data_IF_598244965476
#
_entry.id   IF_598244965476
#
_cell.length_a   1.000
_cell.length_b   1.000
_cell.length_c   1.000
_cell.angle_alpha   90.00
_cell.angle_beta   90.00
_cell.angle_gamma   90.00
#
_symmetry.space_group_name_H-M   'P 1'
#
loop_
_entity.id
_entity.type
_entity.pdbx_description
1 polymer ?
#
# COMPACT_ATOMS: atom_id res chain seq x y z
N UNK A 1 -5.05 -27.94 -10.03
CA UNK A 1 -4.12 -27.06 -10.96
C UNK A 1 -3.34 -25.88 -9.98
N UNK A 2 -2.10 -25.47 -10.61
CA UNK A 2 -1.24 -24.66 -9.05
C UNK A 2 -2.11 -23.61 -9.89
N UNK A 3 -2.28 -22.70 -8.95
CA UNK A 3 -2.25 -20.95 -9.33
C UNK A 3 -0.95 -20.11 -9.72
N UNK A 4 -0.98 -19.31 -10.47
CA UNK A 4 0.41 -19.41 -10.66
C UNK A 4 0.34 -17.39 -11.01
N UNK A 5 0.78 -16.77 -10.02
CA UNK A 5 1.06 -15.09 -9.85
C UNK A 5 1.98 -13.90 -10.05
N UNK A 6 1.44 -13.19 -11.04
CA UNK A 6 2.84 -12.81 -11.34
C UNK A 6 2.21 -10.71 -11.43
N UNK A 7 3.28 -9.82 -10.72
CA UNK A 7 3.22 -8.68 -10.24
C UNK A 7 3.87 -7.58 -11.26
N UNK A 8 3.39 -6.45 -11.84
CA UNK A 8 4.27 -5.67 -12.62
C UNK A 8 4.12 -4.35 -11.84
N UNK A 9 4.88 -3.47 -12.15
CA UNK A 9 4.72 -1.58 -11.99
C UNK A 9 4.38 -1.03 -13.20
N UNK A 10 2.92 -0.41 -13.90
CA UNK A 10 3.27 -0.14 -15.02
C UNK A 10 2.73 1.55 -14.96
N UNK A 11 3.10 2.21 -16.04
CA UNK A 11 2.99 3.89 -16.16
C UNK A 11 1.59 3.82 -16.46
N UNK A 12 1.42 5.19 -15.63
CA UNK A 12 -0.48 5.18 -16.04
C UNK A 12 -0.53 5.88 -17.80
N UNK A 13 0.35 5.94 -18.48
CA UNK A 13 0.42 6.00 -20.07
C UNK A 13 -0.25 4.45 -20.38
N UNK A 14 0.56 3.16 -19.80
CA UNK A 14 0.91 1.91 -20.70
C UNK A 14 -0.36 1.22 -20.08
N UNK A 15 -1.69 1.71 -19.02
CA UNK A 15 -2.42 0.85 -17.99
C UNK A 15 -3.55 0.95 -19.10
N UNK A 16 -4.06 2.01 -19.59
CA UNK A 16 -5.52 1.98 -20.88
C UNK A 16 -4.73 0.95 -22.10
N UNK A 17 -3.70 0.70 -22.51
CA UNK A 17 -2.75 0.07 -23.58
C UNK A 17 -3.51 -1.39 -23.00
N UNK A 18 -2.76 -1.75 -22.15
CA UNK A 18 -2.81 -3.21 -22.12
C UNK A 18 -4.46 -3.38 -21.40
N UNK A 19 -5.35 -2.77 -20.70
CA UNK A 19 -6.68 -2.88 -20.75
C UNK A 19 -7.21 -3.02 -22.25
N UNK A 20 -6.91 -2.34 -22.64
CA UNK A 20 -7.83 -2.73 -24.27
C UNK A 20 -7.38 -4.32 -25.36
N UNK A 21 -5.87 -4.14 -25.18
CA UNK A 21 -5.08 -5.38 -25.21
C UNK A 21 -6.17 -6.60 -24.83
N UNK A 22 -6.07 -7.13 -23.63
CA UNK A 22 -6.61 -7.64 -22.61
C UNK A 22 -7.89 -7.66 -23.28
N UNK A 23 -8.37 -6.89 -23.19
CA UNK A 23 -9.80 -7.18 -23.57
C UNK A 23 -10.12 -7.63 -24.80
N UNK A 24 -8.93 -6.60 -25.96
CA UNK A 24 -9.33 -7.97 -27.44
C UNK A 24 -8.58 -9.05 -27.70
N UNK A 25 -7.77 -9.72 -26.83
CA UNK A 25 -7.68 -10.42 -26.74
C UNK A 25 -8.89 -11.52 -25.96
N UNK A 26 -9.64 -11.06 -25.15
CA UNK A 26 -10.26 -11.62 -24.75
C UNK A 26 -11.78 -12.10 -25.57
N UNK A 27 -12.02 -10.68 -26.55
CA UNK A 27 -12.86 -10.89 -27.01
C UNK A 27 -12.38 -12.12 -28.40
N UNK A 28 -11.11 -11.95 -29.34
CA UNK A 28 -10.75 -12.96 -29.85
C UNK A 28 -10.44 -14.45 -29.82
N UNK A 29 -10.87 -14.57 -28.45
CA UNK A 29 -11.17 -16.01 -27.71
C UNK A 29 -12.54 -16.29 -27.54
N UNK A 30 -13.49 -15.46 -27.69
CA UNK A 30 -14.86 -15.37 -27.76
C UNK A 30 -15.24 -15.68 -26.48
N UNK A 31 -14.52 -15.19 -25.25
CA UNK A 31 -14.53 -14.88 -23.85
C UNK A 31 -14.80 -13.62 -23.56
N UNK A 32 -16.26 -13.35 -22.42
CA UNK A 32 -16.24 -11.93 -21.81
C UNK A 32 -15.78 -12.02 -20.68
N UNK A 33 -15.35 -10.68 -20.37
CA UNK A 33 -14.60 -11.24 -18.93
C UNK A 33 -15.78 -10.72 -17.95
N UNK A 34 -15.41 -11.11 -16.96
CA UNK A 34 -16.75 -11.09 -15.42
C UNK A 34 -15.51 -9.66 -15.07
N UNK A 35 -16.88 -8.68 -15.00
CA UNK A 35 -15.78 -7.56 -14.48
C UNK A 35 -16.31 -6.79 -13.10
N UNK A 36 -15.48 -6.92 -12.17
CA UNK A 36 -15.98 -6.98 -10.81
C UNK A 36 -15.23 -5.56 -10.00
N UNK A 37 -16.18 -4.39 -9.11
CA UNK A 37 -15.43 -3.65 -8.37
C UNK A 37 -15.12 -3.84 -7.43
N UNK A 38 -13.69 -2.96 -7.06
CA UNK A 38 -12.91 -3.58 -6.11
C UNK A 38 -11.93 -2.14 -5.33
N UNK A 39 -12.35 -1.84 -4.34
CA UNK A 39 -11.55 -0.86 -3.90
C UNK A 39 -10.15 -0.67 -4.13
N UNK A 40 -9.67 0.95 -4.65
CA UNK A 40 -8.38 1.21 -5.51
C UNK A 40 -8.05 0.44 -6.73
N UNK A 41 -8.71 -0.14 -7.05
CA UNK A 41 -8.85 -0.83 -8.29
C UNK A 41 -9.39 -0.05 -9.41
N UNK A 42 -8.78 0.18 -10.38
CA UNK A 42 -8.78 0.50 -11.33
C UNK A 42 -10.12 -0.32 -12.10
N UNK A 43 -9.43 -1.05 -12.52
CA UNK A 43 -9.99 -2.78 -12.69
C UNK A 43 -9.74 -3.64 -12.53
N UNK A 44 -10.56 -4.69 -12.61
CA UNK A 44 -10.85 -5.87 -12.53
C UNK A 44 -10.85 -7.13 -13.19
N UNK A 45 -10.80 -7.77 -13.82
CA UNK A 45 -11.20 -8.76 -15.36
C UNK A 45 -10.86 -10.35 -14.49
N UNK A 46 -12.01 -11.22 -15.03
CA UNK A 46 -11.71 -12.51 -14.79
C UNK A 46 -12.03 -13.01 -16.00
N UNK A 47 -11.55 -14.12 -16.31
CA UNK A 47 -12.08 -14.58 -17.73
C UNK A 47 -11.97 -15.92 -17.33
N UNK A 48 -13.08 -17.00 -17.78
CA UNK A 48 -13.08 -18.45 -17.11
C UNK A 48 -13.33 -19.58 -18.25
N UNK A 49 -12.65 -20.68 -18.56
CA UNK A 49 -12.55 -21.28 -19.03
C UNK A 49 -12.47 -22.51 -18.97
N UNK A 50 -13.18 -23.85 -19.70
CA UNK A 50 -13.08 -25.05 -18.72
C UNK A 50 -11.52 -25.54 -18.64
N UNK A 51 -10.40 -25.16 -18.89
CA UNK A 51 -9.05 -25.61 -18.34
C UNK A 51 -8.26 -24.59 -17.47
N UNK A 52 -9.28 -23.25 -17.11
CA UNK A 52 -8.96 -22.92 -15.99
C UNK A 52 -9.60 -21.25 -15.73
N UNK A 53 -8.89 -20.26 -14.69
CA UNK A 53 -9.30 -19.20 -14.85
C UNK A 53 -8.31 -18.14 -15.11
N UNK A 54 -8.12 -16.94 -15.07
CA UNK A 54 -7.02 -15.59 -15.10
C UNK A 54 -7.93 -14.50 -14.68
N UNK A 55 -7.50 -13.82 -13.37
CA UNK A 55 -7.89 -12.50 -12.93
C UNK A 55 -6.62 -11.39 -12.83
N UNK A 56 -7.30 -10.51 -13.21
CA UNK A 56 -6.20 -9.39 -13.67
C UNK A 56 -6.62 -7.90 -13.32
N UNK A 57 -5.95 -7.48 -12.31
CA UNK A 57 -6.21 -6.25 -11.28
C UNK A 57 -5.38 -5.04 -11.73
N UNK A 58 -5.46 -4.37 -12.07
CA UNK A 58 -4.99 -2.59 -11.89
C UNK A 58 -5.57 -2.15 -10.89
N UNK A 59 -4.40 -1.55 -10.57
CA UNK A 59 -4.60 -0.76 -8.76
C UNK A 59 -4.08 0.46 -9.24
N UNK A 60 -4.57 1.57 -8.67
CA UNK A 60 -4.50 3.04 -9.14
C UNK A 60 -3.13 3.75 -8.96
N UNK A 61 -1.91 2.72 -8.02
CA UNK A 61 -0.77 3.15 -7.81
C UNK A 61 0.14 2.53 -8.56
N UNK A 62 -0.50 2.07 -9.92
CA UNK A 62 0.13 1.55 -11.10
C UNK A 62 0.48 0.03 -10.78
N UNK A 63 0.36 -0.56 -9.64
CA UNK A 63 0.71 -2.21 -9.54
C UNK A 63 -0.43 -2.62 -10.61
N UNK A 64 0.02 -3.89 -11.34
CA UNK A 64 -1.06 -4.82 -12.20
C UNK A 64 -0.70 -6.29 -11.48
N UNK A 65 -1.14 -6.92 -11.30
CA UNK A 65 -1.05 -8.42 -10.72
C UNK A 65 -2.55 -9.44 -12.08
N UNK A 66 -1.48 -10.29 -12.31
CA UNK A 66 -2.39 -11.12 -13.16
C UNK A 66 -1.89 -12.58 -12.32
N UNK A 67 -3.45 -13.12 -12.42
CA UNK A 67 -3.33 -14.70 -11.64
C UNK A 67 -3.88 -16.01 -12.05
N UNK A 68 -3.22 -16.80 -12.44
CA UNK A 68 -4.25 -17.68 -13.66
C UNK A 68 -4.06 -19.14 -13.02
N UNK A 69 -5.04 -19.81 -13.21
CA UNK A 69 -4.45 -21.21 -13.14
C UNK A 69 -4.45 -22.10 -14.90
N UNK A 70 -4.89 -21.21 -15.62
CA UNK A 70 -4.86 -21.84 -16.73
C UNK A 70 -3.17 -21.11 -17.94
N UNK A 71 -2.35 -22.36 -17.52
CA UNK A 71 -1.02 -21.54 -18.21
C UNK A 71 -0.92 -20.66 -19.77
N UNK A 72 -1.98 -21.05 -20.62
CA UNK A 72 -2.05 -20.45 -21.96
C UNK A 72 -2.89 -19.22 -22.02
N UNK A 73 -3.46 -18.69 -21.27
CA UNK A 73 -3.92 -17.36 -21.34
C UNK A 73 -3.28 -16.79 -19.98
N UNK A 74 -1.95 -17.15 -19.27
CA UNK A 74 -0.99 -16.52 -18.33
C UNK A 74 -0.27 -16.40 -19.19
N UNK A 75 0.07 -17.11 -19.78
CA UNK A 75 1.25 -17.07 -20.86
C UNK A 75 1.25 -15.78 -21.87
N UNK A 76 -0.16 -15.78 -22.54
CA UNK A 76 -0.71 -14.83 -23.34
C UNK A 76 -0.28 -13.45 -22.72
N UNK A 77 -1.41 -13.25 -21.75
CA UNK A 77 -1.06 -11.81 -21.36
C UNK A 77 0.32 -11.83 -20.53
N UNK A 78 0.93 -12.41 -20.09
CA UNK A 78 2.45 -12.04 -19.50
C UNK A 78 3.69 -11.76 -20.48
N UNK A 79 3.65 -12.07 -22.29
CA UNK A 79 3.87 -11.77 -23.58
C UNK A 79 3.48 -10.52 -23.83
N UNK A 80 2.20 -10.03 -23.65
CA UNK A 80 1.81 -8.61 -23.60
C UNK A 80 1.80 -7.69 -23.14
N UNK A 81 2.26 -8.16 -21.78
CA UNK A 81 2.65 -7.09 -20.49
C UNK A 81 4.03 -6.84 -21.07
N UNK A 82 5.06 -7.70 -21.04
CA UNK A 82 6.57 -7.53 -21.50
C UNK A 82 6.68 -7.44 -22.58
N UNK A 83 6.27 -7.22 -23.69
CA UNK A 83 5.72 -6.15 -24.95
C UNK A 83 5.57 -4.56 -24.73
N UNK A 84 5.14 -4.62 -23.85
CA UNK A 84 5.20 -2.95 -23.21
C UNK A 84 6.15 -2.39 -22.34
N UNK A 85 7.15 -3.15 -22.43
CA UNK A 85 8.02 -2.84 -21.19
C UNK A 85 7.90 -3.04 -20.08
N UNK A 86 7.29 -3.86 -19.44
CA UNK A 86 6.80 -4.45 -18.23
C UNK A 86 7.73 -5.50 -17.48
N UNK A 87 8.82 -5.03 -16.65
CA UNK A 87 9.32 -5.84 -16.20
C UNK A 87 8.94 -6.37 -15.02
N UNK A 88 8.73 -8.02 -15.28
CA UNK A 88 7.76 -8.80 -14.35
C UNK A 88 8.69 -9.04 -13.46
N UNK A 89 8.32 -9.47 -11.82
CA UNK A 89 8.66 -10.53 -11.00
C UNK A 89 7.85 -11.27 -10.75
N UNK A 90 7.92 -12.68 -11.02
CA UNK A 90 7.26 -13.74 -10.43
C UNK A 90 6.57 -13.34 -9.16
N UNK A 91 5.84 -13.64 -8.30
CA UNK A 91 5.24 -13.26 -6.88
C UNK A 91 5.66 -14.36 -6.07
N UNK A 92 6.94 -14.76 -5.79
CA UNK A 92 7.07 -15.64 -4.46
C UNK A 92 7.14 -14.76 -3.33
N UNK A 93 6.88 -15.90 -2.07
CA UNK A 93 7.01 -15.28 -0.92
C UNK A 93 8.23 -14.94 -0.43
N UNK A 94 9.18 -14.08 -0.56
CA UNK A 94 9.48 -12.96 0.41
C UNK A 94 10.23 -11.78 0.11
N UNK A 95 10.83 -10.91 0.73
CA UNK A 95 12.09 -9.93 0.97
C UNK A 95 11.06 -8.78 -0.02
N UNK A 96 11.98 -7.66 1.03
CA UNK A 96 10.91 -6.60 0.12
C UNK A 96 12.02 -5.97 -0.43
N UNK A 97 12.34 -5.56 -1.99
CA UNK A 97 13.42 -4.52 -2.51
C UNK A 97 12.56 -3.47 -2.50
N UNK A 98 13.29 -2.42 -2.72
CA UNK A 98 13.04 -1.21 -2.14
C UNK A 98 12.41 -0.60 -3.83
N UNK A 99 11.73 0.05 -3.75
CA UNK A 99 10.68 0.95 -4.82
C UNK A 99 11.95 2.11 -4.86
N UNK A 100 11.78 2.35 -6.47
CA UNK A 100 12.76 3.46 -6.56
C UNK A 100 11.24 4.69 -6.43
N UNK A 101 12.16 5.64 -5.79
CA UNK A 101 10.67 6.69 -5.61
C UNK A 101 9.75 7.44 -7.12
N UNK A 102 8.81 7.03 -6.99
CA UNK A 102 7.66 7.56 -7.56
C UNK A 102 7.84 8.89 -7.44
N UNK A 103 7.90 9.47 -8.38
CA UNK A 103 7.67 11.24 -8.16
C UNK A 103 5.76 11.36 -7.66
N UNK A 104 5.90 12.69 -7.01
CA UNK A 104 4.85 12.55 -6.32
C UNK A 104 3.60 12.66 -7.35
N UNK A 105 2.47 12.74 -7.06
CA UNK A 105 1.72 12.76 -8.46
C UNK A 105 1.21 14.46 -8.60
N UNK A 106 1.45 14.70 -9.92
CA UNK A 106 1.58 16.26 -10.38
C UNK A 106 -0.13 16.59 -9.83
N UNK A 107 -0.81 16.91 -9.02
CA UNK A 107 -2.06 16.93 -8.52
C UNK A 107 -2.20 18.47 -7.97
N UNK A 108 -2.99 19.45 -7.45
CA UNK A 108 -2.53 20.44 -6.91
C UNK A 108 -2.27 20.39 -5.75
N UNK A 109 -1.08 21.06 -6.03
CA UNK A 109 -0.41 21.37 -4.74
C UNK A 109 -1.00 22.20 -3.44
N UNK A 110 -1.70 21.19 -2.50
CA UNK A 110 -1.68 21.66 -1.57
C UNK A 110 -1.70 22.18 -0.50
N UNK A 111 -0.61 22.96 -0.23
CA UNK A 111 0.15 24.11 0.56
C UNK A 111 -0.28 23.93 2.11
N UNK A 112 -0.05 22.82 2.91
CA UNK A 112 -0.63 22.86 4.13
C UNK A 112 0.58 24.03 4.85
N UNK A 113 -0.14 25.06 5.65
CA UNK A 113 0.77 25.37 6.54
C UNK A 113 0.19 24.90 7.99
N UNK A 114 1.35 25.18 8.86
CA UNK A 114 1.33 24.72 10.17
C UNK A 114 0.26 26.02 11.09
N UNK A 115 -0.07 25.60 12.07
CA UNK A 115 -0.29 24.07 12.56
C UNK A 115 -0.85 22.97 12.10
N UNK A 116 0.48 21.59 12.19
CA UNK A 116 -0.51 20.51 11.69
C UNK A 116 -0.38 19.59 12.48
N UNK A 117 -1.01 18.36 12.51
CA UNK A 117 -0.80 17.37 13.44
C UNK A 117 -0.75 16.35 12.26
N UNK A 118 0.90 15.48 12.14
CA UNK A 118 0.86 14.22 11.48
C UNK A 118 0.41 13.06 12.47
N UNK A 119 -0.27 11.88 11.59
CA UNK A 119 0.27 11.04 12.35
C UNK A 119 0.01 9.32 11.08
N UNK A 120 0.60 8.41 12.15
CA UNK A 120 1.31 7.08 11.37
C UNK A 120 1.21 6.28 12.42
N UNK A 121 1.16 4.73 11.87
CA UNK A 121 1.42 3.28 12.61
C UNK A 121 2.33 2.14 12.16
N UNK A 122 2.98 1.39 13.27
CA UNK A 122 3.24 0.84 12.61
C UNK A 122 3.10 -0.51 13.72
N UNK A 123 3.76 -1.66 12.84
CA UNK A 123 3.28 -2.86 13.41
C UNK A 123 1.87 -3.59 12.89
N UNK A 124 1.21 -3.13 11.75
CA UNK A 124 0.34 -3.17 11.28
C UNK A 124 0.51 -4.25 10.06
N UNK A 125 0.48 -5.55 10.40
CA UNK A 125 0.47 -7.07 9.68
C UNK A 125 1.85 -7.06 10.28
N UNK A 126 2.52 -6.83 11.36
CA UNK A 126 3.67 -7.73 12.47
C UNK A 126 2.71 -8.99 12.89
N UNK A 127 3.09 -10.03 13.06
CA UNK A 127 2.83 -11.12 13.75
C UNK A 127 3.20 -11.10 15.07
N UNK A 128 4.38 -10.53 15.49
CA UNK A 128 4.70 -10.32 16.63
C UNK A 128 5.02 -8.93 17.23
N UNK A 129 5.04 -8.55 18.03
CA UNK A 129 4.72 -7.06 19.10
C UNK A 129 3.36 -5.86 19.05
N UNK A 130 4.10 -4.84 19.51
CA UNK A 130 3.03 -4.09 19.58
C UNK A 130 2.19 -3.37 18.33
N UNK A 131 0.50 -2.85 18.11
CA UNK A 131 0.70 -1.84 17.03
C UNK A 131 0.78 -0.65 18.10
N UNK A 132 1.50 0.16 17.67
CA UNK A 132 1.92 1.79 17.53
C UNK A 132 1.66 2.79 16.97
N UNK A 133 0.45 3.77 17.13
CA UNK A 133 0.27 4.53 16.63
C UNK A 133 1.05 5.81 17.24
N UNK A 134 1.44 6.56 16.54
CA UNK A 134 2.45 7.84 16.75
C UNK A 134 1.95 9.36 15.82
N UNK A 135 2.31 10.59 16.58
CA UNK A 135 1.50 11.91 15.91
C UNK A 135 2.53 12.84 16.34
N UNK A 136 2.38 14.02 15.80
CA UNK A 136 3.52 14.69 15.81
C UNK A 136 3.36 16.21 15.43
N UNK A 137 2.73 16.89 16.51
CA UNK A 137 2.60 18.23 16.12
C UNK A 137 3.62 19.06 15.56
N UNK A 138 3.71 19.99 14.21
CA UNK A 138 4.65 20.72 13.40
C UNK A 138 3.76 22.02 13.66
N UNK A 139 4.70 22.92 14.55
CA UNK A 139 4.31 24.40 14.37
C UNK A 139 5.26 25.59 13.07
N UNK A 140 5.02 26.69 12.70
CA UNK A 140 6.02 27.40 12.40
C UNK A 140 7.22 27.32 13.11
N UNK A 141 7.38 27.28 14.38
CA UNK A 141 8.78 27.67 14.53
C UNK A 141 9.34 26.00 14.33
N UNK A 142 8.65 24.50 14.70
CA UNK A 142 9.66 23.24 14.83
C UNK A 142 9.63 22.56 13.33
N UNK A 143 8.92 23.39 12.20
CA UNK A 143 9.14 23.17 10.87
C UNK A 143 10.47 23.04 10.83
N UNK A 144 10.94 24.20 10.49
CA UNK A 144 12.52 24.44 10.10
C UNK A 144 13.09 23.12 10.90
N UNK A 145 13.41 23.08 12.53
CA UNK A 145 13.65 21.62 13.02
C UNK A 145 13.67 20.29 12.17
N UNK A 146 12.25 20.38 12.27
CA UNK A 146 12.23 18.68 11.17
C UNK A 146 13.22 18.59 10.38
N UNK A 147 12.83 19.74 9.43
CA UNK A 147 13.07 20.03 8.31
C UNK A 147 14.86 19.47 7.96
N UNK A 148 15.82 20.34 9.43
CA UNK A 148 17.28 20.11 9.21
C UNK A 148 17.41 18.53 9.84
N UNK A 149 16.32 17.98 10.73
CA UNK A 149 16.96 16.53 11.22
C UNK A 149 16.69 15.45 9.57
N UNK A 150 16.37 16.01 8.98
CA UNK A 150 16.01 15.21 7.51
C UNK A 150 15.41 14.07 7.74
N UNK A 151 14.14 14.11 8.43
CA UNK A 151 13.24 13.13 8.68
C UNK A 151 12.45 12.73 6.82
N UNK A 152 12.66 11.79 6.35
CA UNK A 152 12.01 10.80 5.53
C UNK A 152 11.10 9.68 5.57
N UNK A 153 10.47 9.22 4.28
CA UNK A 153 9.94 7.77 4.70
C UNK A 153 10.82 6.58 5.26
N UNK A 154 10.32 6.23 6.44
CA UNK A 154 10.71 5.41 7.42
C UNK A 154 11.46 3.97 6.44
N UNK A 155 10.33 3.43 5.16
CA UNK A 155 10.94 2.09 4.81
C UNK A 155 12.26 2.53 3.99
N UNK A 156 13.05 3.65 4.07
CA UNK A 156 13.90 4.19 3.64
C UNK A 156 15.43 4.12 4.41
N UNK A 157 14.56 3.46 6.01
CA UNK A 157 15.38 4.04 7.07
C UNK A 157 15.78 2.75 7.96
N UNK A 158 17.41 1.99 8.00
CA UNK A 158 17.37 1.39 8.88
C UNK A 158 17.32 1.35 10.32
N UNK A 159 16.81 0.62 11.25
CA UNK A 159 16.84 1.07 12.66
C UNK A 159 17.94 1.74 13.28
N UNK A 160 18.89 1.71 13.40
CA UNK A 160 19.54 2.55 14.05
C UNK A 160 19.61 3.91 13.09
N UNK A 161 19.27 3.93 12.11
CA UNK A 161 18.85 5.31 11.54
C UNK A 161 17.60 6.07 12.40
N UNK A 162 16.64 5.19 12.37
CA UNK A 162 15.45 5.24 13.09
C UNK A 162 15.75 5.56 14.37
N UNK A 163 16.64 5.24 15.41
CA UNK A 163 16.63 5.50 16.88
C UNK A 163 17.36 7.03 16.63
N UNK A 164 18.33 7.11 15.82
CA UNK A 164 19.25 8.69 15.99
C UNK A 164 18.13 9.80 15.57
N UNK A 165 17.38 9.36 14.71
CA UNK A 165 16.27 10.10 13.95
C UNK A 165 15.04 10.51 15.24
N UNK A 166 14.50 9.67 15.51
CA UNK A 166 13.84 9.80 16.53
C UNK A 166 14.36 10.42 17.92
N UNK A 167 15.63 10.28 18.24
CA UNK A 167 16.22 10.89 19.60
C UNK A 167 16.55 11.95 18.94
N UNK A 168 16.62 12.93 17.75
CA UNK A 168 16.94 13.67 17.19
C UNK A 168 15.59 14.62 17.20
N UNK A 169 14.35 14.04 17.25
CA UNK A 169 12.92 14.55 17.14
C UNK A 169 12.23 14.69 18.32
N UNK A 170 12.75 14.08 19.38
CA UNK A 170 12.47 14.01 21.17
C UNK A 170 13.32 15.27 21.27
N UNK A 171 14.56 15.79 21.02
CA UNK A 171 15.16 16.64 21.55
C UNK A 171 15.10 18.31 20.78
N UNK A 172 14.51 18.38 19.60
CA UNK A 172 14.13 19.30 18.99
C UNK A 172 12.48 20.02 19.36
N UNK A 173 11.87 18.73 19.63
CA UNK A 173 10.60 19.38 19.81
C UNK A 173 9.91 19.58 21.19
N UNK A 174 9.21 20.90 21.43
CA UNK A 174 8.59 21.02 22.67
C UNK A 174 7.45 19.82 23.28
N UNK A 175 7.70 19.64 24.66
CA UNK A 175 6.95 18.51 25.07
C UNK A 175 5.59 18.48 24.63
N UNK A 176 4.84 17.48 24.45
CA UNK A 176 3.52 17.33 23.92
C UNK A 176 3.10 17.61 22.19
N UNK A 177 4.28 18.35 21.83
CA UNK A 177 4.64 17.86 20.02
C UNK A 177 4.73 16.15 20.21
N UNK A 178 4.77 15.26 20.52
CA UNK A 178 5.11 14.18 20.21
C UNK A 178 3.76 12.90 21.29
N UNK A 179 3.33 12.43 20.37
CA UNK A 179 2.43 11.43 21.51
C UNK A 179 2.60 9.94 20.59
N UNK A 180 2.33 9.31 21.45
CA UNK A 180 2.33 7.71 20.75
C UNK A 180 1.07 6.99 21.80
N UNK A 181 -0.03 6.23 21.17
CA UNK A 181 -0.29 4.75 21.64
C UNK A 181 0.47 3.90 21.34
N UNK A 182 0.70 2.55 22.62
CA UNK A 182 1.30 1.60 22.13
C UNK A 182 -0.11 0.55 22.88
N UNK A 183 -0.18 -0.48 21.79
CA UNK A 183 -0.92 -1.41 21.68
C UNK A 183 -0.63 -3.24 21.91
N UNK A 184 0.10 -2.91 22.94
CA UNK A 184 0.76 -4.61 23.23
C UNK A 184 -0.33 -5.43 23.06
N UNK A 185 -0.06 -6.90 22.46
CA UNK A 185 -0.08 -8.11 22.17
C UNK A 185 -1.68 -8.53 22.92
N UNK A 186 -1.51 -8.57 24.19
CA UNK A 186 -2.47 -9.07 25.10
C UNK A 186 -3.58 -7.53 24.89
N UNK A 187 -3.21 -6.27 25.17
CA UNK A 187 -4.26 -5.19 24.94
C UNK A 187 -4.77 -5.24 23.62
N UNK A 188 -4.22 -5.53 22.38
CA UNK A 188 -4.26 -5.15 20.99
C UNK A 188 -5.30 -6.26 21.08
N UNK A 189 -5.27 -7.57 21.08
CA UNK A 189 -5.98 -8.89 20.84
C UNK A 189 -7.23 -8.63 21.94
N UNK A 190 -7.44 -8.15 22.98
CA UNK A 190 -8.80 -8.27 23.72
C UNK A 190 -9.59 -6.68 22.74
N UNK A 191 -9.05 -5.57 22.66
CA UNK A 191 -9.48 -4.70 21.85
C UNK A 191 -9.98 -5.43 20.60
N UNK A 192 -9.30 -6.02 19.87
CA UNK A 192 -9.83 -6.43 18.27
C UNK A 192 -11.08 -7.32 18.36
N UNK A 193 -11.00 -8.11 19.16
CA UNK A 193 -12.25 -8.82 19.52
C UNK A 193 -13.31 -8.16 20.21
N UNK A 194 -13.45 -7.02 20.52
CA UNK A 194 -14.53 -5.79 20.99
C UNK A 194 -15.34 -5.71 19.77
N UNK A 195 -14.32 -5.12 18.86
CA UNK A 195 -14.24 -4.41 17.77
C UNK A 195 -15.24 -5.52 16.80
N UNK A 196 -14.31 -6.62 16.68
CA UNK A 196 -15.03 -7.94 15.81
C UNK A 196 -16.35 -8.14 16.24
N UNK A 197 -16.88 -8.37 17.94
CA UNK A 197 -18.28 -8.67 18.11
C UNK A 197 -19.41 -7.45 17.93
N UNK A 198 -18.57 -6.28 17.63
CA UNK A 198 -19.17 -4.91 17.35
C UNK A 198 -19.70 -5.28 15.26
N UNK A 199 -18.93 -5.94 14.80
CA UNK A 199 -19.05 -5.99 13.60
C UNK A 199 -18.19 -5.44 12.72
N UNK A 200 -17.49 -4.99 13.42
CA UNK A 200 -15.99 -4.07 12.65
C UNK A 200 -15.29 -4.56 12.24
N UNK A 201 -14.22 -3.54 11.49
CA UNK A 201 -12.64 -4.16 11.53
C UNK A 201 -11.24 -3.88 11.93
N UNK A 202 -10.22 -4.33 11.68
CA UNK A 202 -8.77 -3.09 12.47
C UNK A 202 -8.94 -2.07 11.82
N UNK A 203 -9.23 -1.39 11.31
CA UNK A 203 -9.52 -0.18 9.98
C UNK A 203 -9.94 0.18 11.38
N UNK A 204 -11.37 0.20 12.13
CA UNK A 204 -11.69 1.28 12.87
C UNK A 204 -10.96 1.09 14.08
N UNK A 205 -10.36 -0.24 14.76
CA UNK A 205 -9.55 0.13 15.96
C UNK A 205 -8.57 1.72 15.42
N UNK A 206 -7.95 0.79 14.39
CA UNK A 206 -6.72 1.59 14.11
C UNK A 206 -7.45 3.53 13.70
N UNK A 207 -8.64 3.72 13.25
CA UNK A 207 -9.17 4.81 13.08
C UNK A 207 -9.26 5.41 14.27
N UNK A 208 -9.47 4.96 15.69
CA UNK A 208 -10.22 5.26 16.81
C UNK A 208 -8.62 5.46 17.53
N UNK A 209 -7.71 4.65 17.65
CA UNK A 209 -6.49 5.16 18.34
C UNK A 209 -6.28 6.46 17.83
N UNK A 210 -5.50 6.81 16.03
CA UNK A 210 -5.44 8.10 15.31
C UNK A 210 -6.22 9.25 15.83
N UNK A 211 -7.36 9.11 16.05
CA UNK A 211 -8.51 9.64 16.68
C UNK A 211 -8.49 9.94 18.41
N UNK A 212 -7.87 9.06 18.97
CA UNK A 212 -7.21 9.29 20.08
C UNK A 212 -5.97 10.32 20.66
N UNK A 213 -5.38 10.05 19.58
CA UNK A 213 -4.20 10.86 19.30
C UNK A 213 -4.20 12.50 19.17
N UNK A 214 -5.27 12.72 17.84
CA UNK A 214 -5.09 13.90 17.50
C UNK A 214 -6.34 14.79 18.69
N UNK A 215 -7.04 14.32 19.43
CA UNK A 215 -8.07 14.72 20.20
C UNK A 215 -7.15 15.44 21.30
#
# INVERSE_FOLDING_TARGET
MSVERHKWVISKTKQQLIKQQVLAMGASAGLEPIVKPEQYCDYRLEYKRAQGRLIIKQYTNGTLYVEGSDPGMLAQVKALIEGQGGAGQVAGKTSGTASAASQPPSGPTITIVPPYVGTDESGKGDYFGPLVVAGVLVTPETEQAIQHIGVRDSKTLNDAQIMVQAQALYQALPQGHIASVCLMPTVYNARYEQYKAAGQTLNNLMADLHSQLIA
#
